data_IF_750829947805
#
_entry.id   IF_750829947805
#
_cell.length_a   1.000
_cell.length_b   1.000
_cell.length_c   1.000
_cell.angle_alpha   90.00
_cell.angle_beta   90.00
_cell.angle_gamma   90.00
#
_symmetry.space_group_name_H-M   'P 1'
#
loop_
_entity.id
_entity.type
_entity.pdbx_description
1 polymer ?
#
# COMPACT_ATOMS: atom_id res chain seq x y z
N UNK A 1 -9.11 20.09 28.34
CA UNK A 1 -9.60 18.66 29.19
C UNK A 1 -10.52 19.09 29.54
N UNK A 2 -11.07 20.30 30.29
CA UNK A 2 -12.33 20.57 31.13
C UNK A 2 -13.43 20.71 29.97
N UNK A 3 -13.21 20.89 28.89
CA UNK A 3 -14.63 20.89 28.01
C UNK A 3 -14.79 19.79 27.83
N UNK A 4 -14.01 18.23 27.18
CA UNK A 4 -14.13 17.09 27.11
C UNK A 4 -14.75 16.53 28.80
N UNK A 5 -14.57 17.07 29.96
CA UNK A 5 -14.70 16.39 30.82
C UNK A 5 -16.77 17.05 31.16
N UNK A 6 -17.14 18.35 30.68
CA UNK A 6 -17.94 18.73 30.42
C UNK A 6 -19.23 17.88 29.56
N UNK A 7 -18.51 17.23 28.51
CA UNK A 7 -19.18 16.86 27.28
C UNK A 7 -19.35 14.69 28.01
N UNK A 8 -18.68 14.91 28.83
CA UNK A 8 -18.40 13.46 29.01
C UNK A 8 -19.70 13.65 30.37
N UNK A 9 -19.18 13.79 31.45
CA UNK A 9 -20.27 13.91 32.59
C UNK A 9 -21.76 14.58 31.74
N UNK A 10 -21.95 15.39 30.57
CA UNK A 10 -23.44 15.57 29.91
C UNK A 10 -24.00 14.47 29.41
N UNK A 11 -22.66 13.69 28.53
CA UNK A 11 -23.52 12.83 27.50
C UNK A 11 -23.31 11.29 27.96
N UNK A 12 -21.71 11.07 28.76
CA UNK A 12 -21.20 9.13 28.78
C UNK A 12 -22.33 9.01 30.16
N UNK A 13 -21.51 9.97 31.00
CA UNK A 13 -22.22 9.69 32.67
C UNK A 13 -23.75 9.51 32.71
N UNK A 14 -24.71 10.01 32.15
CA UNK A 14 -25.88 9.20 32.25
C UNK A 14 -26.24 8.16 31.49
N UNK A 15 -25.10 7.89 30.31
CA UNK A 15 -25.76 6.40 30.00
C UNK A 15 -25.35 5.25 30.38
N UNK A 16 -23.86 5.68 31.60
CA UNK A 16 -23.72 4.32 32.30
C UNK A 16 -24.66 4.58 33.15
N UNK A 17 -25.15 5.38 33.56
CA UNK A 17 -25.99 5.62 35.13
C UNK A 17 -27.56 4.59 34.60
N UNK A 18 -27.87 4.68 33.16
CA UNK A 18 -29.28 4.11 32.89
C UNK A 18 -28.94 2.84 32.37
N UNK A 19 -27.48 2.45 31.49
CA UNK A 19 -27.50 1.52 30.98
C UNK A 19 -26.65 0.74 31.68
N UNK A 20 -26.20 0.58 32.53
CA UNK A 20 -24.22 0.37 33.38
C UNK A 20 -24.87 -0.16 34.86
N UNK A 21 -25.58 -1.59 35.10
CA UNK A 21 -25.81 -1.56 36.39
C UNK A 21 -25.19 -1.39 37.60
N UNK A 22 -24.21 -1.95 37.11
CA UNK A 22 -22.86 -1.36 38.26
C UNK A 22 -22.10 -0.07 38.43
N UNK A 23 -22.85 0.89 37.58
CA UNK A 23 -21.82 2.14 37.56
C UNK A 23 -21.54 2.90 38.67
N UNK A 24 -23.18 3.06 39.24
CA UNK A 24 -23.71 3.75 40.82
C UNK A 24 -22.96 2.80 42.16
N UNK A 25 -23.14 1.87 42.21
CA UNK A 25 -23.12 1.03 42.83
C UNK A 25 -21.46 0.93 43.29
N UNK A 26 -20.42 1.05 42.00
CA UNK A 26 -19.14 1.00 41.67
C UNK A 26 -18.18 2.15 41.85
N UNK A 27 -18.96 3.43 41.11
CA UNK A 27 -18.36 4.69 40.97
C UNK A 27 -18.97 5.81 41.49
N UNK A 28 -20.38 5.68 42.39
CA UNK A 28 -21.14 6.91 42.91
C UNK A 28 -20.28 8.16 43.14
N UNK A 29 -19.33 8.05 43.94
CA UNK A 29 -18.66 8.74 45.18
C UNK A 29 -17.92 9.25 44.48
N UNK A 30 -17.09 7.96 43.07
CA UNK A 30 -15.80 8.77 42.37
C UNK A 30 -16.12 8.99 40.72
N UNK A 31 -17.57 9.16 40.93
CA UNK A 31 -17.69 9.09 38.93
C UNK A 31 -16.79 10.37 38.50
N UNK A 32 -17.26 11.41 39.64
CA UNK A 32 -16.01 12.57 38.10
C UNK A 32 -14.65 12.53 38.25
N UNK A 33 -13.98 11.46 39.04
CA UNK A 33 -12.83 10.87 39.38
C UNK A 33 -12.28 9.60 37.59
N UNK A 34 -13.63 8.63 37.79
CA UNK A 34 -13.79 8.20 37.06
C UNK A 34 -13.84 8.80 35.51
N UNK A 35 -14.72 9.80 35.29
CA UNK A 35 -14.55 10.26 34.29
C UNK A 35 -13.41 10.92 33.31
N UNK A 36 -12.98 11.66 34.51
CA UNK A 36 -11.53 12.38 34.07
C UNK A 36 -10.54 11.25 33.55
N UNK A 37 -10.35 9.88 33.91
CA UNK A 37 -9.63 8.49 33.42
C UNK A 37 -10.18 8.07 32.00
N UNK A 38 -11.47 8.18 32.18
CA UNK A 38 -12.04 7.87 30.37
C UNK A 38 -11.62 9.25 29.24
N UNK A 39 -11.61 10.59 29.97
CA UNK A 39 -11.19 11.65 29.49
C UNK A 39 -9.78 12.17 28.78
N UNK A 40 -9.03 11.56 29.57
CA UNK A 40 -7.36 10.84 29.56
C UNK A 40 -7.13 9.97 28.61
N UNK A 41 -7.90 8.91 28.18
CA UNK A 41 -7.95 7.73 27.72
C UNK A 41 -8.34 8.32 26.07
N UNK A 42 -9.28 9.10 25.92
CA UNK A 42 -9.73 9.56 25.20
C UNK A 42 -9.17 9.97 24.14
N UNK A 43 -8.54 10.95 25.01
CA UNK A 43 -7.73 12.05 24.45
C UNK A 43 -6.12 11.62 23.83
N UNK A 44 -5.30 10.21 24.73
CA UNK A 44 -4.29 9.55 24.40
C UNK A 44 -4.58 8.88 22.98
N UNK A 45 -5.83 8.42 22.93
CA UNK A 45 -6.42 7.34 21.68
C UNK A 45 -6.80 8.78 20.32
N UNK A 46 -6.61 9.67 20.71
CA UNK A 46 -7.24 10.77 19.49
C UNK A 46 -8.94 11.06 19.19
N UNK A 47 -9.95 10.45 20.48
CA UNK A 47 -10.68 9.87 19.74
C UNK A 47 -11.64 11.69 20.00
N UNK A 48 -12.32 11.37 18.57
CA UNK A 48 -12.84 13.03 18.29
C UNK A 48 -14.42 12.74 18.71
N UNK A 49 -15.45 13.86 18.28
CA UNK A 49 -16.78 13.95 18.73
C UNK A 49 -17.72 12.98 18.01
N UNK A 50 -17.24 11.96 16.35
CA UNK A 50 -18.22 11.01 16.18
C UNK A 50 -17.78 9.58 16.67
N UNK A 51 -16.38 9.70 16.59
CA UNK A 51 -15.64 8.51 17.86
C UNK A 51 -16.98 8.46 18.66
N UNK A 52 -17.00 9.24 19.79
CA UNK A 52 -17.42 9.61 21.09
C UNK A 52 -19.15 9.31 20.90
N UNK A 53 -19.82 9.96 20.21
CA UNK A 53 -21.31 9.57 19.89
C UNK A 53 -21.34 7.96 19.35
N UNK A 54 -20.52 7.32 18.67
CA UNK A 54 -20.54 6.13 18.37
C UNK A 54 -20.11 5.12 19.39
N UNK A 55 -18.96 5.41 20.29
CA UNK A 55 -18.93 4.84 21.44
C UNK A 55 -20.02 4.44 22.34
N UNK A 56 -20.98 5.65 22.47
CA UNK A 56 -21.93 5.75 23.43
C UNK A 56 -23.38 4.82 23.09
N UNK A 57 -23.33 4.85 21.65
CA UNK A 57 -24.55 3.81 20.84
C UNK A 57 -24.52 2.34 20.74
N UNK A 58 -22.63 1.95 20.73
CA UNK A 58 -22.17 1.30 20.56
C UNK A 58 -22.39 0.68 22.90
N UNK A 59 -22.13 1.21 23.42
CA UNK A 59 -22.22 0.94 24.96
C UNK A 59 -23.91 0.76 25.30
N UNK A 60 -25.02 1.38 24.41
CA UNK A 60 -26.49 1.18 24.71
C UNK A 60 -26.77 -0.42 23.66
N UNK A 61 -26.28 -0.63 22.78
CA UNK A 61 -26.29 -1.61 22.16
C UNK A 61 -25.55 -3.03 22.84
N UNK A 62 -24.39 -2.50 23.59
CA UNK A 62 -23.94 -3.79 24.50
C UNK A 62 -24.98 -3.82 25.67
N UNK A 63 -25.30 -2.96 26.26
CA UNK A 63 -26.05 -3.14 27.16
C UNK A 63 -27.36 -4.31 27.32
N UNK A 64 -28.02 -4.40 26.13
CA UNK A 64 -28.87 -5.55 25.98
C UNK A 64 -28.01 -7.10 26.37
N UNK A 65 -27.01 -6.80 26.19
CA UNK A 65 -26.09 -8.27 26.41
C UNK A 65 -25.74 -8.64 27.77
N UNK A 66 -24.87 -7.56 27.60
CA UNK A 66 -23.49 -7.53 28.80
C UNK A 66 -23.91 -6.00 29.39
N UNK A 67 -24.23 -6.04 30.78
CA UNK A 67 -24.94 -4.77 31.63
C UNK A 67 -23.52 -4.07 32.18
N UNK A 68 -22.42 -4.27 32.49
CA UNK A 68 -21.53 -4.11 32.69
C UNK A 68 -20.95 -2.47 32.47
N UNK A 69 -20.13 -1.74 33.06
CA UNK A 69 -19.84 -0.52 33.24
C UNK A 69 -18.50 -1.13 31.96
N UNK A 70 -17.86 -0.57 30.77
CA UNK A 70 -16.80 -0.96 30.11
C UNK A 70 -15.38 -0.05 30.59
N UNK A 71 -14.43 -0.65 30.76
CA UNK A 71 -13.42 0.14 31.35
C UNK A 71 -12.99 1.28 29.90
N UNK A 72 -12.22 1.96 30.30
CA UNK A 72 -11.63 3.51 29.92
C UNK A 72 -11.18 2.56 28.46
N UNK A 73 -10.62 1.78 28.61
CA UNK A 73 -10.18 1.03 27.53
C UNK A 73 -10.68 0.17 26.30
N UNK A 74 -11.37 -0.52 27.16
CA UNK A 74 -12.89 -1.12 26.66
C UNK A 74 -13.60 0.02 25.57
N UNK A 75 -14.12 1.23 26.23
CA UNK A 75 -14.61 2.28 25.74
C UNK A 75 -14.19 2.48 24.41
N UNK A 76 -12.89 3.09 24.56
CA UNK A 76 -12.04 3.86 23.28
C UNK A 76 -11.77 2.75 22.15
N UNK A 77 -11.99 1.17 22.65
CA UNK A 77 -12.20 0.46 21.53
C UNK A 77 -13.56 0.78 20.76
N UNK A 78 -14.70 1.04 21.83
CA UNK A 78 -16.21 1.04 20.94
C UNK A 78 -16.04 2.52 20.16
N UNK A 79 -15.50 3.20 20.56
CA UNK A 79 -15.11 4.52 19.59
C UNK A 79 -14.65 4.66 18.18
N UNK A 80 -13.48 3.45 18.18
CA UNK A 80 -13.23 3.34 17.20
C UNK A 80 -14.33 2.85 16.12
N UNK A 81 -14.04 3.23 14.08
CA UNK A 81 -14.93 3.03 13.79
C UNK A 81 -14.68 1.52 13.41
N UNK A 82 -15.98 0.69 12.51
CA UNK A 82 -15.37 -0.87 12.34
C UNK A 82 -14.33 -0.45 10.76
N UNK A 83 -13.91 -1.48 10.30
CA UNK A 83 -13.52 -1.53 8.72
C UNK A 83 -14.19 -1.35 7.78
N UNK A 84 -15.69 -1.73 8.24
CA UNK A 84 -16.86 -1.41 7.21
C UNK A 84 -17.27 -0.28 7.01
N UNK A 85 -17.22 0.24 8.01
CA UNK A 85 -17.79 1.61 8.55
C UNK A 85 -16.66 2.85 7.59
N UNK A 86 -15.54 2.27 7.54
CA UNK A 86 -14.51 2.73 6.80
C UNK A 86 -13.99 2.20 5.24
N UNK A 87 -15.05 2.00 4.96
CA UNK A 87 -14.95 1.26 3.50
C UNK A 87 -14.42 0.17 2.97
N UNK A 88 -13.39 -0.24 4.19
CA UNK A 88 -12.40 -1.27 3.54
C UNK A 88 -12.43 -2.37 3.42
N UNK A 89 -11.91 -2.70 2.07
CA UNK A 89 -12.28 -4.27 1.32
C UNK A 89 -11.73 -5.32 2.63
N UNK A 90 -12.53 -6.31 1.92
CA UNK A 90 -12.28 -7.59 2.95
C UNK A 90 -10.76 -8.36 2.31
N UNK A 91 -10.11 -9.20 3.10
CA UNK A 91 -8.59 -9.64 2.71
C UNK A 91 -8.35 -10.31 1.39
N UNK A 92 -9.41 -10.70 1.01
CA UNK A 92 -9.52 -11.27 0.12
C UNK A 92 -9.90 -10.09 -1.51
N UNK A 93 -10.52 -10.11 -1.09
CA UNK A 93 -10.94 -8.54 -2.62
C UNK A 93 -9.49 -7.97 -2.37
N UNK A 94 -8.84 -6.91 -1.16
CA UNK A 94 -7.38 -6.87 -1.15
C UNK A 94 -6.67 -7.50 -1.61
N UNK A 95 -6.29 -8.93 -1.51
CA UNK A 95 -5.37 -9.61 -2.32
C UNK A 95 -5.57 -9.76 -3.75
N UNK A 96 -6.69 -9.92 -4.27
CA UNK A 96 -6.94 -10.12 -5.24
C UNK A 96 -6.60 -8.45 -6.29
N UNK A 97 -6.70 -7.50 -6.04
CA UNK A 97 -6.57 -6.04 -6.29
C UNK A 97 -4.93 -6.09 -6.78
N UNK A 98 -4.26 -6.54 -5.37
CA UNK A 98 -2.76 -6.65 -5.47
C UNK A 98 -2.45 -7.87 -6.75
N UNK A 99 -2.96 -8.42 -6.64
CA UNK A 99 -2.82 -10.01 -7.70
C UNK A 99 -2.93 -8.83 -8.82
N UNK A 100 -4.14 -8.34 -9.19
CA UNK A 100 -4.61 -8.00 -11.12
C UNK A 100 -3.65 -6.33 -11.31
N UNK A 101 -3.22 -5.55 -10.47
CA UNK A 101 -2.06 -4.56 -10.54
C UNK A 101 -1.10 -4.99 -10.91
N UNK A 102 -0.47 -6.02 -10.16
CA UNK A 102 0.26 -6.80 -10.34
C UNK A 102 1.03 -7.95 -11.67
N UNK A 103 0.17 -8.51 -11.71
CA UNK A 103 -0.28 -9.24 -13.07
C UNK A 103 -0.57 -8.51 -14.11
N UNK A 104 -2.18 -8.15 -14.32
CA UNK A 104 -2.87 -8.07 -15.48
C UNK A 104 -2.29 -6.70 -15.95
N UNK A 105 -2.17 -5.95 -15.09
CA UNK A 105 -2.11 -3.99 -15.81
C UNK A 105 -0.80 -3.54 -15.07
N UNK A 106 -0.08 -4.86 -15.02
CA UNK A 106 1.60 -4.45 -15.05
C UNK A 106 2.38 -3.64 -16.16
N UNK A 107 1.63 -3.49 -17.22
CA UNK A 107 2.11 -2.76 -18.43
C UNK A 107 1.26 -1.97 -18.54
N UNK A 108 0.24 -1.67 -18.11
CA UNK A 108 -0.73 -0.11 -18.51
C UNK A 108 0.21 0.75 -17.91
N UNK A 109 -0.11 1.52 -18.80
CA UNK A 109 0.63 3.38 -18.80
C UNK A 109 -0.20 4.08 -17.87
N UNK A 110 -1.80 3.56 -17.20
CA UNK A 110 -2.56 4.40 -16.34
C UNK A 110 -2.16 3.11 -15.09
N UNK A 111 -2.29 4.17 -13.44
CA UNK A 111 -2.30 3.36 -12.54
C UNK A 111 -3.44 2.35 -12.36
N UNK A 112 -3.03 1.50 -10.99
CA UNK A 112 -4.29 0.68 -11.15
C UNK A 112 -5.07 1.13 -10.53
N UNK A 113 -6.33 1.04 -10.47
CA UNK A 113 -7.48 2.05 -9.88
C UNK A 113 -8.10 1.14 -8.90
N UNK A 114 -7.32 1.44 -7.30
CA UNK A 114 -7.38 0.47 -5.93
C UNK A 114 -9.35 0.96 -5.48
N UNK A 115 -9.66 -0.22 -4.87
CA UNK A 115 -10.82 0.61 -4.20
C UNK A 115 -10.50 1.18 -2.70
N UNK A 116 -9.76 0.97 -2.40
CA UNK A 116 -9.25 1.40 -1.26
C UNK A 116 -7.84 1.68 -0.95
N UNK A 117 -7.30 3.00 -0.41
CA UNK A 117 -5.84 2.99 -0.19
C UNK A 117 -5.25 1.53 0.30
N UNK A 118 -5.58 1.10 1.62
CA UNK A 118 -4.78 -0.05 2.07
C UNK A 118 -4.79 -1.24 1.09
N UNK A 119 -5.30 -1.26 -0.26
CA UNK A 119 -5.07 -2.18 -0.82
C UNK A 119 -3.90 -1.72 -1.85
N UNK A 120 -3.62 -0.19 -2.11
CA UNK A 120 -2.40 0.78 -2.71
C UNK A 120 -1.06 -0.01 -1.73
N UNK A 121 -1.33 0.63 -0.16
CA UNK A 121 -0.01 0.47 0.59
C UNK A 121 0.47 -1.01 0.90
N UNK A 122 -0.54 -1.84 0.61
CA UNK A 122 -0.17 -2.97 0.53
C UNK A 122 0.32 -3.41 -0.42
N UNK A 123 -0.17 -3.13 -1.92
CA UNK A 123 0.50 -3.24 -3.28
C UNK A 123 2.35 -2.87 -3.22
N UNK A 124 2.28 -1.48 -2.48
CA UNK A 124 3.29 -0.61 -2.58
C UNK A 124 4.81 -1.27 -1.81
N UNK A 125 4.23 -1.99 -0.45
CA UNK A 125 4.82 -2.35 0.30
C UNK A 125 5.42 -4.27 -0.39
N UNK A 126 3.79 -5.52 -0.05
CA UNK A 126 4.63 -6.85 -0.53
C UNK A 126 3.83 -6.89 -1.94
N UNK A 127 3.37 -6.02 -3.07
CA UNK A 127 2.82 -6.73 -4.22
C UNK A 127 4.34 -7.17 -5.07
N UNK A 128 5.48 -6.47 -4.89
CA UNK A 128 6.62 -7.40 -5.71
C UNK A 128 6.67 -8.60 -5.23
N UNK A 129 6.68 -9.24 -4.00
CA UNK A 129 7.06 -10.28 -3.99
C UNK A 129 5.93 -11.41 -4.33
N UNK A 130 5.03 -11.34 -4.78
CA UNK A 130 4.67 -11.82 -5.76
C UNK A 130 5.33 -12.77 -6.78
N UNK A 131 6.74 -12.29 -7.40
CA UNK A 131 7.27 -12.70 -8.35
C UNK A 131 8.58 -13.17 -8.06
N UNK A 132 8.93 -13.52 -6.62
CA UNK A 132 9.92 -14.12 -5.59
C UNK A 132 9.01 -14.73 -4.62
N UNK A 133 8.16 -15.24 -4.08
CA UNK A 133 7.77 -16.32 -3.26
C UNK A 133 6.99 -16.39 -3.65
N UNK A 134 6.39 -18.34 -2.97
CA UNK A 134 5.61 -18.92 -3.32
C UNK A 134 4.06 -18.49 -3.12
N UNK A 135 2.84 -18.59 -4.05
CA UNK A 135 1.43 -18.25 -3.17
C UNK A 135 1.32 -18.04 -1.87
N UNK A 136 1.50 -19.24 -1.31
CA UNK A 136 1.16 -19.88 0.12
C UNK A 136 2.36 -18.62 1.05
N UNK A 137 3.31 -18.59 0.93
CA UNK A 137 4.16 -17.46 1.67
C UNK A 137 3.77 -16.19 1.86
N UNK A 138 3.34 -15.82 0.46
CA UNK A 138 2.90 -14.06 -0.23
C UNK A 138 1.66 -14.16 0.57
N UNK A 139 0.81 -14.96 0.05
CA UNK A 139 -0.37 -14.76 1.06
C UNK A 139 -0.32 -14.72 2.63
N UNK A 140 0.18 -15.61 3.25
CA UNK A 140 0.77 -15.00 4.80
C UNK A 140 0.87 -13.50 5.04
N UNK A 141 2.31 -13.38 4.31
CA UNK A 141 2.35 -11.88 4.10
C UNK A 141 1.53 -10.73 3.89
N UNK A 142 1.07 -11.12 3.21
CA UNK A 142 -0.57 -10.25 2.62
C UNK A 142 -1.48 -10.43 3.88
N UNK A 143 -1.86 -10.62 4.90
CA UNK A 143 -2.18 -10.96 5.66
C UNK A 143 -2.08 -10.32 7.14
N UNK A 144 -0.55 -10.63 7.29
CA UNK A 144 0.09 -9.47 8.71
C UNK A 144 0.19 -8.13 7.94
N UNK A 145 0.54 -8.06 6.76
CA UNK A 145 0.49 -6.46 6.62
C UNK A 145 -0.96 -5.65 6.22
N UNK A 146 -2.09 -6.37 5.62
CA UNK A 146 -3.49 -5.74 5.94
C UNK A 146 -3.90 -5.32 7.10
N UNK A 147 -3.65 -6.78 8.26
CA UNK A 147 -4.04 -6.33 9.47
C UNK A 147 -3.29 -5.03 10.36
N UNK A 148 -1.85 -5.33 10.01
CA UNK A 148 -1.03 -4.09 10.59
C UNK A 148 -1.19 -2.53 9.70
N UNK A 149 -1.78 -2.59 8.67
CA UNK A 149 -3.09 -1.68 8.06
C UNK A 149 -4.04 -1.00 8.47
N UNK A 150 -4.97 -2.30 8.51
CA UNK A 150 -5.94 -2.13 9.32
C UNK A 150 -6.05 -1.40 10.68
N UNK A 151 -5.29 -1.83 11.71
CA UNK A 151 -4.84 -1.23 13.02
C UNK A 151 -4.39 0.25 12.76
N UNK A 152 -3.58 0.51 11.23
CA UNK A 152 -3.45 2.21 11.30
C UNK A 152 -4.34 2.71 10.67
N UNK A 153 -5.04 2.28 9.92
CA UNK A 153 -6.76 2.68 9.43
C UNK A 153 -7.89 3.28 10.33
N UNK A 154 -8.08 2.41 11.36
CA UNK A 154 -8.74 2.35 12.86
C UNK A 154 -8.48 3.46 13.14
N UNK A 155 -7.14 3.69 13.22
CA UNK A 155 -6.34 4.66 14.39
C UNK A 155 -6.70 6.38 13.82
N UNK A 156 -6.59 6.06 12.36
CA UNK A 156 -6.83 7.17 11.40
C UNK A 156 -4.90 7.52 11.10
N UNK A 157 -4.08 6.83 11.28
CA UNK A 157 -2.41 6.75 10.88
C UNK A 157 -2.39 6.54 9.94
N UNK A 158 -3.21 6.05 8.85
CA UNK A 158 -3.13 5.68 7.22
C UNK A 158 -2.36 6.59 6.58
N UNK A 159 -1.00 6.09 6.17
CA UNK A 159 -0.26 6.98 5.29
C UNK A 159 -1.15 7.90 4.35
N UNK A 160 -1.77 8.89 4.36
CA UNK A 160 -2.04 9.68 3.39
C UNK A 160 -0.78 9.63 1.95
N UNK A 161 -1.09 9.11 1.04
CA UNK A 161 -0.38 9.19 -0.23
C UNK A 161 -0.30 10.59 -0.51
N UNK A 162 0.49 11.50 -0.41
CA UNK A 162 0.49 12.71 -1.27
C UNK A 162 1.39 12.11 -2.76
N UNK A 163 0.99 12.77 -3.13
CA UNK A 163 1.53 11.92 -5.01
C UNK A 163 2.74 12.82 -4.83
N UNK A 164 4.04 12.05 -4.51
CA UNK A 164 4.96 12.74 -4.77
C UNK A 164 5.73 13.43 -5.80
N UNK A 165 4.59 14.34 -6.44
CA UNK A 165 5.02 15.42 -7.61
C UNK A 165 6.23 15.80 -7.34
N UNK A 166 6.62 15.83 -6.13
CA UNK A 166 8.30 16.94 -6.03
C UNK A 166 9.53 15.84 -5.89
N UNK A 167 9.38 14.66 -5.85
CA UNK A 167 11.04 13.76 -5.29
C UNK A 167 11.39 13.11 -6.82
N UNK A 168 10.53 13.54 -7.70
CA UNK A 168 11.48 13.06 -9.16
C UNK A 168 11.53 14.10 -10.41
N UNK A 169 11.16 15.01 -10.21
CA UNK A 169 11.08 15.86 -11.10
C UNK A 169 12.26 16.98 -10.49
N UNK A 170 13.59 16.46 -10.85
CA UNK A 170 15.21 17.31 -10.76
C UNK A 170 15.95 16.84 -11.36
N UNK A 171 16.02 16.17 -12.38
CA UNK A 171 17.22 16.58 -13.67
C UNK A 171 16.57 16.25 -15.01
N UNK A 172 16.06 17.55 -15.91
CA UNK A 172 15.40 16.86 -17.26
C UNK A 172 16.89 16.93 -17.84
N UNK A 173 18.36 17.06 -17.37
CA UNK A 173 19.38 16.96 -17.85
C UNK A 173 19.80 15.43 -18.51
N UNK A 174 20.10 15.89 -19.83
CA UNK A 174 20.41 14.35 -20.43
C UNK A 174 21.35 13.72 -20.17
N UNK A 175 21.56 12.67 -19.86
CA UNK A 175 22.29 11.71 -19.35
C UNK A 175 23.96 12.02 -19.23
N UNK A 176 23.75 12.42 -19.75
CA UNK A 176 25.49 12.61 -20.62
C UNK A 176 26.34 13.59 -19.16
N UNK A 177 25.17 14.57 -19.32
CA UNK A 177 25.59 15.87 -17.99
C UNK A 177 25.59 15.19 -16.33
N UNK A 178 24.53 14.31 -16.40
CA UNK A 178 24.87 13.64 -14.79
C UNK A 178 25.82 12.88 -14.77
N UNK A 179 26.69 12.35 -15.56
CA UNK A 179 27.55 11.53 -15.74
C UNK A 179 28.81 12.39 -15.58
N UNK A 180 28.53 13.64 -15.56
CA UNK A 180 29.87 14.67 -14.90
C UNK A 180 30.74 15.54 -16.55
N UNK A 181 30.38 14.43 -17.50
CA UNK A 181 30.87 15.18 -19.09
C UNK A 181 31.02 16.18 -18.92
N UNK A 182 31.84 16.99 -18.98
CA UNK A 182 31.94 18.52 -19.47
C UNK A 182 31.87 18.91 -20.95
N UNK A 183 30.66 18.98 -21.33
CA UNK A 183 30.33 19.68 -22.74
C UNK A 183 31.11 20.65 -23.18
N UNK A 184 31.95 20.36 -24.04
CA UNK A 184 33.32 21.37 -24.60
C UNK A 184 32.25 22.43 -25.00
N UNK A 185 32.50 23.90 -24.83
CA UNK A 185 32.29 24.63 -25.55
C UNK A 185 31.73 24.53 -27.06
N UNK A 186 30.98 25.34 -27.50
CA UNK A 186 31.15 25.66 -28.90
C UNK A 186 32.71 25.66 -29.56
N UNK A 187 33.17 26.67 -28.98
CA UNK A 187 34.68 27.39 -29.40
C UNK A 187 35.52 25.87 -28.93
N UNK A 188 35.58 25.53 -27.75
CA UNK A 188 36.87 24.63 -27.68
C UNK A 188 36.15 23.27 -28.52
N UNK A 189 34.75 23.06 -28.84
CA UNK A 189 35.01 22.30 -29.57
C UNK A 189 35.52 22.40 -31.22
N UNK A 190 35.67 23.70 -31.42
CA UNK A 190 35.92 24.22 -32.71
C UNK A 190 37.33 23.76 -32.78
N UNK A 191 38.07 24.38 -31.82
CA UNK A 191 39.46 23.87 -31.19
C UNK A 191 39.92 22.35 -31.41
N UNK A 192 39.10 21.89 -31.01
CA UNK A 192 39.64 20.30 -31.19
C UNK A 192 39.53 20.02 -31.99
N UNK A 193 38.47 20.14 -32.90
CA UNK A 193 38.25 19.76 -34.26
C UNK A 193 39.75 20.30 -35.20
N UNK A 194 39.99 21.72 -35.06
CA UNK A 194 40.84 22.32 -35.55
C UNK A 194 42.56 21.56 -35.56
N UNK A 195 42.57 21.15 -34.62
CA UNK A 195 43.56 20.20 -34.05
C UNK A 195 43.90 19.04 -34.80
N UNK A 196 42.44 18.56 -34.67
CA UNK A 196 42.44 16.96 -35.23
C UNK A 196 42.77 17.36 -37.03
N UNK A 197 42.00 18.66 -37.37
CA UNK A 197 42.39 18.18 -38.90
C UNK A 197 43.69 18.82 -39.44
N UNK A 198 44.28 19.32 -38.39
CA UNK A 198 46.26 19.44 -38.87
C UNK A 198 46.87 18.33 -39.10
N UNK A 199 46.62 17.02 -38.25
CA UNK A 199 47.19 15.75 -38.59
C UNK A 199 46.95 14.98 -39.97
N UNK A 200 47.47 15.36 -40.53
CA UNK A 200 47.40 14.52 -42.23
C UNK A 200 47.66 13.12 -41.39
N UNK A 201 47.07 12.16 -41.33
CA UNK A 201 47.90 10.74 -41.51
C UNK A 201 47.94 10.48 -42.58
N UNK A 202 49.15 10.84 -42.84
CA UNK A 202 50.16 10.17 -43.80
C UNK A 202 50.25 8.39 -44.32
N UNK A 203 49.47 8.29 -44.64
CA UNK A 203 49.51 6.72 -44.97
C UNK A 203 50.27 5.34 -44.38
N UNK A 204 49.27 4.37 -43.74
CA UNK A 204 49.66 3.05 -44.01
C UNK A 204 48.10 2.46 -44.34
N UNK A 205 48.70 1.75 -45.39
CA UNK A 205 47.73 0.98 -46.26
C UNK A 205 48.06 -0.64 -45.40
N UNK A 206 47.33 -0.85 -44.28
CA UNK A 206 47.24 -1.76 -43.46
C UNK A 206 45.70 -2.74 -43.75
N UNK A 207 45.91 -3.39 -44.65
CA UNK A 207 45.01 -5.08 -45.13
C UNK A 207 44.35 -5.24 -44.11
N UNK A 208 42.99 -5.06 -43.47
CA UNK A 208 42.55 -5.50 -42.66
C UNK A 208 41.91 -6.83 -43.12
N UNK A 209 42.82 -7.53 -42.96
CA UNK A 209 42.28 -9.21 -42.73
C UNK A 209 40.96 -9.52 -42.38
N UNK A 210 39.78 -9.72 -43.38
CA UNK A 210 38.37 -10.05 -42.92
C UNK A 210 38.37 -11.62 -43.01
N UNK A 211 39.31 -12.17 -42.99
CA UNK A 211 39.63 -13.76 -43.08
C UNK A 211 39.49 -14.87 -41.23
N UNK A 212 38.40 -14.22 -40.69
CA UNK A 212 37.98 -15.14 -39.28
C UNK A 212 36.51 -14.69 -39.45
N UNK A 213 35.66 -15.12 -40.00
CA UNK A 213 34.29 -15.74 -40.11
C UNK A 213 34.67 -17.34 -40.76
N UNK A 214 34.40 -17.77 -39.64
CA UNK A 214 34.42 -19.29 -40.25
C UNK A 214 33.58 -19.93 -41.15
N UNK A 215 33.26 -20.85 -41.90
CA UNK A 215 32.90 -20.98 -42.78
C UNK A 215 31.48 -22.24 -42.02
N UNK A 216 30.32 -21.71 -42.16
CA UNK A 216 28.83 -22.70 -42.58
C UNK A 216 28.73 -23.78 -41.60
N UNK A 217 27.59 -23.74 -41.31
CA UNK A 217 26.51 -25.02 -41.51
C UNK A 217 25.44 -24.70 -41.47
N UNK A 218 25.02 -24.65 -42.76
CA UNK A 218 23.99 -24.10 -44.03
C UNK A 218 23.12 -25.84 -43.46
N UNK A 219 21.95 -25.80 -43.56
CA UNK A 219 20.96 -27.06 -43.78
C UNK A 219 20.27 -27.79 -42.43
N UNK A 220 18.99 -27.84 -43.20
CA UNK A 220 18.28 -27.95 -44.39
C UNK A 220 16.59 -28.25 -44.22
N UNK A 221 15.37 -27.40 -44.22
CA UNK A 221 13.94 -27.93 -44.58
C UNK A 221 13.55 -29.22 -43.84
N UNK A 222 12.27 -28.81 -43.47
CA UNK A 222 10.83 -29.70 -43.81
C UNK A 222 10.54 -31.02 -43.34
N UNK A 223 10.08 -31.73 -42.43
CA UNK A 223 9.18 -32.09 -43.19
C UNK A 223 7.95 -32.49 -41.90
N UNK A 224 6.64 -32.08 -42.62
CA UNK A 224 5.45 -32.44 -42.09
C UNK A 224 5.21 -33.51 -40.91
N UNK A 225 4.52 -33.41 -40.29
CA UNK A 225 3.44 -34.58 -40.38
C UNK A 225 2.29 -34.30 -39.39
N UNK A 226 0.85 -34.41 -40.30
CA UNK A 226 -0.34 -34.93 -39.95
C UNK A 226 -0.55 -36.03 -39.79
N UNK A 227 -1.35 -36.30 -38.47
CA UNK A 227 -2.66 -37.75 -38.09
C UNK A 227 -2.84 -36.81 -36.83
N UNK A 228 -4.13 -36.46 -37.15
CA UNK A 228 -5.28 -37.49 -37.59
C UNK A 228 -5.76 -38.67 -36.38
N UNK A 229 -7.15 -38.33 -36.21
CA UNK A 229 -7.82 -39.70 -35.68
C UNK A 229 -7.38 -39.48 -33.84
N UNK A 230 -9.05 -39.60 -33.53
CA UNK A 230 -8.67 -40.09 -32.05
C UNK A 230 -10.33 -39.56 -31.09
N UNK A 231 -11.83 -39.60 -31.73
CA UNK A 231 -12.98 -39.58 -31.37
C UNK A 231 -12.74 -41.05 -30.57
N UNK A 232 -13.54 -40.28 -29.17
CA UNK A 232 -14.50 -41.68 -28.57
C UNK A 232 -15.16 -41.14 -27.26
N UNK A 233 -16.67 -40.46 -27.79
CA UNK A 233 -17.40 -40.71 -26.69
C UNK A 233 -17.71 -42.60 -26.21
N UNK A 234 -18.15 -42.27 -24.81
CA UNK A 234 -19.23 -42.93 -24.60
C UNK A 234 -19.46 -42.84 -22.76
N UNK A 235 -20.89 -42.33 -22.54
CA UNK A 235 -21.93 -41.86 -21.86
C UNK A 235 -21.42 -43.45 -21.11
N UNK A 236 -22.25 -42.98 -20.23
CA UNK A 236 -23.52 -44.24 -19.50
C UNK A 236 -23.48 -45.27 -18.64
N UNK A 237 -23.14 -45.28 -17.43
CA UNK A 237 -23.92 -45.29 -16.56
C UNK A 237 -23.91 -45.47 -14.95
#
# INVERSE_FOLDING_TARGET
MEQLLTILNARLKPVFGLYCVDFASRFGEHADAVMREYARQLIKHRVGHQGLSRGIERVKERAAKDRFTPNPTEFVYLCKPSADELGIPDLNIAVHEVRQARTTWRHSKTPYPYSHDICRHMNDRIGYEIYQLSERLWRQNCEREYQRLLELAINGELPSHKPSIEAARTDDRPMYEQLGYQTLSPEEAKRVLAATRGKRLTNVRGRVDTSRLGPGIAGSSDTSNVIDGGTNDRDAS
#
